data_IF_985272829765
#
_entry.id   IF_985272829765
#
_cell.length_a   1.000
_cell.length_b   1.000
_cell.length_c   1.000
_cell.angle_alpha   90.00
_cell.angle_beta   90.00
_cell.angle_gamma   90.00
#
_symmetry.space_group_name_H-M   'P 1'
#
loop_
_entity.id
_entity.type
_entity.pdbx_description
1 polymer ?
#
# COMPACT_ATOMS: atom_id res chain seq x y z
N UNK A 1 -5.31 15.48 17.74
CA UNK A 1 -6.63 15.17 16.27
C UNK A 1 -6.41 13.83 15.82
N UNK A 2 -7.21 12.50 16.27
CA UNK A 2 -6.61 11.60 15.70
C UNK A 2 -8.00 10.91 14.55
N UNK A 3 -7.21 10.82 13.72
CA UNK A 3 -8.94 10.82 12.47
C UNK A 3 -9.53 9.25 12.99
N UNK A 4 -10.13 9.44 13.17
CA UNK A 4 -11.31 8.25 13.32
C UNK A 4 -10.98 7.28 12.12
N UNK A 5 -10.51 6.03 12.99
CA UNK A 5 -10.39 4.46 12.60
C UNK A 5 -11.93 4.21 11.70
N UNK A 6 -12.10 4.77 10.42
CA UNK A 6 -13.06 4.25 9.58
C UNK A 6 -13.28 2.18 9.98
N UNK A 7 -14.09 1.95 10.74
CA UNK A 7 -15.23 0.80 10.59
C UNK A 7 -14.56 0.13 9.16
N UNK A 8 -14.50 -1.21 10.05
CA UNK A 8 -14.60 -2.30 8.62
C UNK A 8 -15.32 -2.14 7.71
N UNK A 9 -15.31 -1.41 6.61
CA UNK A 9 -16.23 -1.71 5.18
C UNK A 9 -14.79 -2.60 4.38
N UNK A 10 -15.05 -3.86 4.13
CA UNK A 10 -14.43 -4.20 2.96
C UNK A 10 -14.43 -3.86 1.72
N UNK A 11 -12.85 -3.18 1.65
CA UNK A 11 -12.60 -2.80 0.18
C UNK A 11 -13.27 -3.63 -0.71
N UNK A 12 -14.21 -3.07 -1.95
CA UNK A 12 -14.47 -3.77 -2.73
C UNK A 12 -13.43 -4.16 -4.32
N UNK A 13 -13.32 -5.00 -4.94
CA UNK A 13 -12.47 -5.39 -5.87
C UNK A 13 -11.98 -4.58 -6.84
N UNK A 14 -12.76 -3.30 -7.05
CA UNK A 14 -11.75 -2.17 -7.79
C UNK A 14 -11.26 -0.69 -6.77
N UNK A 15 -11.84 -0.77 -5.29
CA UNK A 15 -11.39 -0.18 -4.38
C UNK A 15 -9.68 -0.37 -4.07
N UNK A 16 -9.40 -1.78 -3.41
CA UNK A 16 -8.54 -3.01 -4.00
C UNK A 16 -7.65 -2.45 -4.84
N UNK A 17 -8.01 -2.62 -6.01
CA UNK A 17 -7.04 -2.25 -7.32
C UNK A 17 -6.95 -1.17 -7.43
N UNK A 18 -7.76 0.06 -7.38
CA UNK A 18 -7.29 1.47 -6.98
C UNK A 18 -6.02 2.23 -6.05
N UNK A 19 -6.38 1.66 -4.62
CA UNK A 19 -5.21 1.88 -4.52
C UNK A 19 -3.91 1.22 -4.42
N UNK A 20 -4.03 -0.30 -4.76
CA UNK A 20 -2.92 -0.93 -4.97
C UNK A 20 -2.03 0.08 -6.46
N UNK A 21 -2.70 0.76 -7.57
CA UNK A 21 -2.28 1.26 -8.13
C UNK A 21 -1.48 2.64 -7.74
N UNK A 22 -2.40 2.70 -7.12
CA UNK A 22 -2.00 4.62 -6.66
C UNK A 22 -1.05 4.23 -6.25
N UNK A 23 -0.63 3.19 -4.79
CA UNK A 23 0.95 3.29 -4.07
C UNK A 23 1.54 2.44 -4.95
N UNK A 24 1.63 1.95 -6.02
CA UNK A 24 2.43 1.16 -7.11
C UNK A 24 3.05 2.14 -7.73
N UNK A 25 2.79 3.30 -7.86
CA UNK A 25 3.09 4.67 -9.14
C UNK A 25 3.71 5.43 -7.83
N UNK A 26 3.69 5.65 -6.46
CA UNK A 26 4.14 6.24 -5.87
C UNK A 26 5.47 5.55 -5.90
N UNK A 27 5.62 4.40 -5.65
CA UNK A 27 7.01 3.61 -5.78
C UNK A 27 7.60 3.79 -6.62
N UNK A 28 7.09 3.71 -7.72
CA UNK A 28 8.00 4.10 -9.07
C UNK A 28 8.69 5.40 -9.06
N UNK A 29 7.67 6.35 -8.04
CA UNK A 29 8.29 7.69 -8.40
C UNK A 29 9.37 8.45 -7.52
N UNK A 30 10.14 6.62 -6.54
CA UNK A 30 11.01 6.91 -5.57
C UNK A 30 10.58 7.31 -4.56
N UNK A 31 9.01 7.25 -4.09
CA UNK A 31 8.70 7.55 -3.00
C UNK A 31 9.08 5.96 -1.76
N UNK A 32 9.81 5.89 -0.87
CA UNK A 32 9.66 5.10 0.29
C UNK A 32 8.75 3.88 0.57
N UNK A 33 9.25 3.12 0.83
CA UNK A 33 8.02 2.15 1.23
C UNK A 33 8.06 2.43 2.37
N UNK A 34 7.06 1.60 3.17
CA UNK A 34 6.73 1.69 4.82
C UNK A 34 8.01 0.77 5.34
N UNK A 35 8.02 1.57 6.14
CA UNK A 35 9.36 1.06 7.23
C UNK A 35 9.16 0.09 8.13
N UNK A 36 8.67 -1.69 7.09
CA UNK A 36 9.01 -3.22 7.27
C UNK A 36 9.79 -3.91 7.55
N UNK A 37 10.13 -4.78 8.28
CA UNK A 37 11.53 -5.56 7.95
C UNK A 37 10.97 -6.91 6.74
N UNK A 38 10.15 -6.89 7.01
CA UNK A 38 9.80 -7.63 5.90
C UNK A 38 9.90 -6.60 4.28
N UNK A 39 9.53 -5.57 4.14
CA UNK A 39 10.00 -4.60 2.87
C UNK A 39 11.48 -4.76 2.64
N UNK A 40 11.93 -4.48 3.83
CA UNK A 40 13.47 -3.99 3.30
C UNK A 40 14.66 -5.37 3.66
N UNK A 41 13.89 -6.61 3.64
CA UNK A 41 15.00 -7.68 3.67
C UNK A 41 13.98 -8.10 1.95
N UNK A 42 12.80 -7.91 1.67
CA UNK A 42 12.29 -7.90 0.21
C UNK A 42 13.04 -7.18 -0.71
N UNK A 43 13.95 -5.41 -0.54
CA UNK A 43 14.18 -4.74 -1.13
C UNK A 43 15.79 -5.15 -1.21
N UNK A 44 16.27 -5.76 -0.40
CA UNK A 44 17.85 -6.73 0.00
C UNK A 44 17.92 -7.58 -0.51
N UNK A 45 16.62 -8.49 -0.77
CA UNK A 45 17.27 -9.89 -1.41
C UNK A 45 16.73 -9.84 -2.69
N UNK A 46 15.42 -9.16 -3.08
CA UNK A 46 15.64 -8.99 -4.62
C UNK A 46 15.85 -8.30 -5.20
N UNK A 47 16.72 -8.82 -6.66
CA UNK A 47 17.34 -7.61 -7.49
C UNK A 47 16.13 -7.00 -8.52
N UNK A 48 15.11 -7.28 -8.48
CA UNK A 48 14.23 -6.92 -9.00
C UNK A 48 13.25 -5.99 -8.08
N UNK A 49 13.21 -4.98 -7.94
CA UNK A 49 12.26 -3.92 -7.08
C UNK A 49 10.89 -3.75 -7.41
N UNK A 50 10.14 -4.90 -7.47
CA UNK A 50 8.62 -4.73 -8.38
C UNK A 50 7.78 -3.61 -7.52
N UNK A 51 7.42 -2.19 -8.02
CA UNK A 51 6.26 -1.31 -7.16
C UNK A 51 5.27 -1.69 -6.88
N UNK A 52 4.80 -2.75 -7.44
CA UNK A 52 3.48 -3.82 -7.71
C UNK A 52 3.26 -4.77 -6.31
N UNK A 53 4.57 -5.23 -6.20
CA UNK A 53 4.97 -6.15 -5.52
C UNK A 53 5.14 -5.62 -3.62
N UNK A 54 5.11 -4.50 -3.79
CA UNK A 54 5.69 -3.90 -2.48
C UNK A 54 4.48 -3.15 -2.01
N UNK A 55 3.45 -2.75 -3.80
CA UNK A 55 2.48 -2.08 -2.43
C UNK A 55 1.55 -3.21 -1.89
N UNK A 56 1.73 -4.76 -2.67
CA UNK A 56 0.42 -5.81 -2.19
C UNK A 56 1.07 -6.02 -0.91
N UNK A 57 2.53 -6.37 -0.67
CA UNK A 57 2.81 -6.75 1.04
C UNK A 57 2.44 -5.62 1.70
N UNK A 58 2.82 -4.39 1.73
CA UNK A 58 1.95 -3.11 2.53
C UNK A 58 0.69 -3.08 2.56
N UNK A 59 -0.38 -3.56 1.63
CA UNK A 59 -1.55 -4.31 1.60
C UNK A 59 -1.92 -5.43 2.31
N UNK A 60 -1.72 -6.59 1.93
CA UNK A 60 -1.54 -7.50 2.98
C UNK A 60 -0.87 -7.33 4.40
N UNK A 61 -0.19 -6.46 4.93
CA UNK A 61 0.56 -6.00 5.96
C UNK A 61 -0.72 -4.90 6.83
N UNK A 62 -1.84 -4.49 5.93
CA UNK A 62 -2.24 -3.36 6.05
C UNK A 62 -1.68 -1.86 6.65
N UNK A 63 -0.64 -1.64 6.50
CA UNK A 63 0.39 -0.63 7.01
C UNK A 63 -0.21 0.88 5.94
N UNK A 64 -0.91 0.30 4.63
CA UNK A 64 -0.92 1.57 3.69
C UNK A 64 -1.14 3.24 3.73
N UNK A 65 -0.25 3.96 3.62
CA UNK A 65 -0.60 5.13 3.73
C UNK A 65 -1.72 5.86 2.84
N UNK A 66 -2.77 5.34 2.40
CA UNK A 66 -3.55 5.42 1.74
C UNK A 66 -4.85 4.44 2.07
N UNK A 67 -5.96 5.81 2.01
CA UNK A 67 -7.39 5.16 2.65
C UNK A 67 -8.69 5.68 1.29
N UNK A 68 -9.81 4.77 1.31
CA UNK A 68 -10.48 5.17 0.29
C UNK A 68 -11.51 5.72 1.17
N UNK A 69 -12.16 7.31 0.32
CA UNK A 69 -12.93 7.95 0.83
C UNK A 69 -14.72 7.77 -0.47
N UNK A 70 -14.98 7.20 0.04
CA UNK A 70 -16.36 6.67 -0.84
C UNK A 70 -17.04 8.05 -1.32
N UNK A 71 -17.60 8.45 -2.10
CA UNK A 71 -18.16 9.88 -2.92
C UNK A 71 -19.59 9.91 -2.33
N UNK A 72 -20.28 10.66 -1.33
CA UNK A 72 -21.54 10.62 -1.35
C UNK A 72 -21.86 11.08 -2.20
#
# INVERSE_FOLDING_TARGET
MAAKKSTAKKLTRFEKARVLGARAIQLSMGAKPMEHKEIEKFIKNSKSLDPIDIATLELELGILPLDVRPKE
#
